data_IF_175744753227
#
_entry.id   IF_175744753227
#
_cell.length_a   1.000
_cell.length_b   1.000
_cell.length_c   1.000
_cell.angle_alpha   90.00
_cell.angle_beta   90.00
_cell.angle_gamma   90.00
#
_symmetry.space_group_name_H-M   'P 1'
#
loop_
_entity.id
_entity.type
_entity.pdbx_description
1 polymer ?
#
# COMPACT_ATOMS: atom_id res chain seq x y z
N UNK A 1 8.62 -11.79 12.22
CA UNK A 1 8.52 -12.54 10.76
C UNK A 1 6.91 -12.47 9.76
N UNK A 2 7.74 -11.55 8.89
CA UNK A 2 6.45 -11.22 7.96
C UNK A 2 5.87 -12.63 7.09
N UNK A 3 4.72 -12.53 6.44
CA UNK A 3 4.70 -13.30 5.70
C UNK A 3 4.98 -13.12 4.45
N UNK A 4 4.97 -14.59 4.22
CA UNK A 4 5.79 -14.43 2.80
C UNK A 4 5.53 -14.97 1.54
N UNK A 5 5.36 -15.26 0.22
CA UNK A 5 4.71 -15.75 -0.76
C UNK A 5 5.43 -17.60 -0.67
N UNK A 6 4.49 -18.31 -0.84
CA UNK A 6 4.90 -19.90 -1.24
C UNK A 6 5.66 -20.09 -2.72
N UNK A 7 6.29 -21.07 -2.97
CA UNK A 7 6.89 -21.47 -4.27
C UNK A 7 5.42 -21.30 -5.47
N UNK A 8 5.37 -20.87 -6.46
CA UNK A 8 5.03 -20.66 -7.66
C UNK A 8 3.86 -19.73 -6.91
N UNK A 9 2.99 -18.92 -5.69
CA UNK A 9 2.31 -17.97 -5.43
C UNK A 9 2.35 -17.05 -6.23
N UNK A 10 1.50 -16.07 -6.29
CA UNK A 10 1.36 -14.37 -6.50
C UNK A 10 0.63 -13.99 -5.89
N UNK A 11 0.83 -12.45 -5.47
CA UNK A 11 -0.15 -11.60 -4.81
C UNK A 11 -0.34 -10.39 -5.95
N UNK A 12 -1.66 -10.37 -5.76
CA UNK A 12 -2.29 -9.25 -6.62
C UNK A 12 -3.71 -8.24 -6.24
N UNK A 13 -3.33 -7.06 -6.09
CA UNK A 13 -4.03 -5.85 -5.50
C UNK A 13 -4.62 -5.69 -6.92
N UNK A 14 -6.18 -5.12 -6.51
CA UNK A 14 -7.06 -5.56 -7.72
C UNK A 14 -7.77 -3.91 -7.12
N UNK A 15 -8.26 -3.25 -8.43
CA UNK A 15 -9.40 -1.87 -7.86
C UNK A 15 -10.61 -2.73 -8.73
N UNK A 16 -11.55 -2.55 -8.20
CA UNK A 16 -13.34 -3.30 -8.62
C UNK A 16 -13.85 -1.92 -8.86
N UNK A 17 -14.79 -1.69 -9.72
CA UNK A 17 -15.65 -0.73 -10.00
C UNK A 17 -17.04 -1.16 -9.38
N UNK A 18 -17.90 -1.05 -8.46
CA UNK A 18 -18.83 -1.56 -7.90
C UNK A 18 -20.19 -1.93 -8.91
N UNK A 19 -19.93 -0.71 -9.52
CA UNK A 19 -21.03 -0.33 -10.36
C UNK A 19 -21.42 -1.42 -11.63
N UNK A 20 -20.07 -1.23 -12.11
CA UNK A 20 -19.58 -1.97 -13.46
C UNK A 20 -19.64 -3.39 -13.25
N UNK A 21 -18.69 -3.95 -12.43
CA UNK A 21 -18.07 -5.00 -11.89
C UNK A 21 -16.60 -5.25 -12.77
N UNK A 22 -16.15 -3.85 -13.56
CA UNK A 22 -15.04 -3.88 -14.06
C UNK A 22 -13.92 -3.93 -12.86
N UNK A 23 -12.72 -5.10 -13.30
CA UNK A 23 -11.81 -5.68 -12.31
C UNK A 23 -10.53 -4.53 -13.11
N UNK A 24 -9.82 -4.07 -12.76
CA UNK A 24 -8.32 -3.39 -12.92
C UNK A 24 -7.45 -4.10 -12.03
N UNK A 25 -6.50 -4.48 -12.25
CA UNK A 25 -4.97 -5.38 -11.43
C UNK A 25 -4.04 -4.25 -11.67
N UNK A 26 -3.68 -3.44 -10.86
CA UNK A 26 -3.29 -2.27 -10.47
C UNK A 26 -1.50 -3.17 -10.40
N UNK A 27 -1.53 -4.23 -9.40
CA UNK A 27 0.04 -4.61 -9.21
C UNK A 27 -0.39 -6.47 -9.17
N UNK A 28 0.86 -7.36 -9.90
CA UNK A 28 0.75 -8.24 -9.63
C UNK A 28 2.26 -8.65 -9.23
N UNK A 29 2.57 -9.16 -8.01
CA UNK A 29 3.88 -9.93 -7.53
C UNK A 29 3.93 -11.17 -7.41
N UNK A 30 4.96 -11.49 -7.81
CA UNK A 30 5.60 -13.13 -7.57
C UNK A 30 6.54 -13.13 -6.26
N UNK A 31 7.07 -11.94 -5.98
CA UNK A 31 8.23 -11.82 -4.48
C UNK A 31 7.48 -11.27 -3.66
N UNK A 32 6.49 -10.06 -3.52
CA UNK A 32 5.93 -9.71 -2.30
C UNK A 32 4.71 -9.62 -2.03
N UNK A 33 4.30 -10.29 -0.75
CA UNK A 33 3.03 -10.74 -0.27
C UNK A 33 2.18 -9.58 -0.11
N UNK A 34 1.51 -8.73 -1.02
CA UNK A 34 0.87 -7.53 -0.57
C UNK A 34 -0.30 -8.00 0.33
N UNK A 35 -0.81 -7.17 1.25
CA UNK A 35 -2.28 -7.60 2.14
C UNK A 35 -2.47 -5.92 2.56
N UNK A 36 -4.24 -6.23 2.78
CA UNK A 36 -4.60 -5.28 3.68
C UNK A 36 -5.07 -3.24 2.79
N UNK A 37 -5.38 -3.59 1.69
CA UNK A 37 -5.22 -2.52 0.48
C UNK A 37 -5.58 -1.78 1.61
N UNK A 38 -5.63 -0.33 1.36
CA UNK A 38 -6.82 0.98 1.96
C UNK A 38 -5.94 2.25 0.60
N UNK A 39 -7.00 2.58 0.68
CA UNK A 39 -7.00 3.98 -0.35
C UNK A 39 -6.54 4.87 -0.01
N UNK A 40 -5.27 6.16 -0.18
CA UNK A 40 -5.46 7.44 0.26
C UNK A 40 -6.71 8.40 0.47
N UNK A 41 -6.72 9.37 1.26
CA UNK A 41 -7.87 10.04 1.39
C UNK A 41 -8.16 10.86 0.01
N UNK A 42 -7.22 11.14 -0.87
CA UNK A 42 -7.09 12.23 -2.04
C UNK A 42 -7.49 10.88 -3.19
N UNK A 43 -7.54 9.68 -3.05
CA UNK A 43 -7.89 8.64 -4.02
C UNK A 43 -6.50 8.79 -5.04
N UNK A 44 -5.57 9.05 -4.83
CA UNK A 44 -4.41 8.98 -5.68
C UNK A 44 -3.20 8.05 -5.12
N UNK A 45 -3.11 7.10 -4.42
CA UNK A 45 -2.48 6.02 -3.59
C UNK A 45 -3.40 4.79 -3.35
N UNK A 46 -2.97 3.65 -3.91
CA UNK A 46 -2.91 2.50 -2.74
C UNK A 46 -1.94 2.00 -2.31
N UNK A 47 -2.16 2.02 -0.63
CA UNK A 47 -1.65 1.46 -0.03
C UNK A 47 -1.64 0.22 0.76
N UNK A 48 -0.62 -0.48 1.04
CA UNK A 48 -0.67 -2.06 1.59
C UNK A 48 0.72 -2.64 2.58
N UNK A 49 -0.08 -3.75 3.05
CA UNK A 49 1.50 -4.10 4.22
C UNK A 49 2.13 -5.03 2.93
N UNK A 50 3.37 -5.18 3.36
CA UNK A 50 4.69 -5.90 2.61
C UNK A 50 5.42 -6.32 3.63
N UNK A 51 6.10 -7.21 3.53
CA UNK A 51 7.50 -7.59 4.26
C UNK A 51 7.57 -6.77 5.77
N UNK A 52 6.40 -6.41 6.57
CA UNK A 52 6.80 -5.63 7.67
C UNK A 52 6.82 -4.38 7.56
N UNK A 53 6.48 -4.15 6.43
CA UNK A 53 6.72 -2.39 6.29
C UNK A 53 5.21 -1.72 5.51
N UNK A 54 4.90 -0.88 5.51
CA UNK A 54 4.02 -0.24 4.64
C UNK A 54 4.66 0.49 3.09
N UNK A 55 3.79 0.17 2.46
CA UNK A 55 4.02 0.33 0.75
C UNK A 55 2.35 0.97 0.50
N UNK A 56 3.28 2.08 -0.90
CA UNK A 56 2.23 2.55 -1.54
C UNK A 56 2.27 2.34 -3.16
N UNK A 57 1.42 2.43 -3.91
CA UNK A 57 1.23 2.32 -5.26
C UNK A 57 0.47 3.13 -6.14
N UNK A 58 0.79 3.96 -7.14
CA UNK A 58 -0.79 4.97 -7.80
C UNK A 58 -1.91 4.39 -8.02
N UNK A 59 -2.61 4.60 -7.55
CA UNK A 59 -4.33 3.73 -8.13
C UNK A 59 -4.43 4.19 -9.53
N UNK A 60 -3.76 4.76 -10.06
CA UNK A 60 -3.89 4.91 -11.60
C UNK A 60 -3.21 3.82 -12.28
N UNK A 61 -2.21 3.07 -11.43
CA UNK A 61 -1.40 1.95 -12.31
C UNK A 61 -1.96 0.78 -12.50
N UNK A 62 -1.22 0.49 -13.85
CA UNK A 62 -1.80 -0.96 -14.43
C UNK A 62 -1.13 -2.08 -14.96
N UNK A 63 -0.99 -3.13 -13.99
CA UNK A 63 -0.70 -4.33 -14.02
C UNK A 63 1.27 -4.23 -13.69
N UNK A 64 1.73 -3.64 -12.99
CA UNK A 64 2.95 -2.99 -12.77
C UNK A 64 2.96 -4.15 -12.13
N UNK A 65 4.31 -4.70 -11.75
CA UNK A 65 5.31 -5.45 -10.81
C UNK A 65 5.93 -4.79 -9.20
N UNK A 66 6.35 -5.61 -8.56
CA UNK A 66 6.77 -5.68 -7.31
C UNK A 66 7.54 -4.02 -7.35
N UNK A 67 8.48 -3.77 -8.00
CA UNK A 67 9.32 -2.84 -8.07
C UNK A 67 8.72 -1.58 -8.19
N UNK A 68 7.41 -1.04 -8.66
CA UNK A 68 6.27 -0.25 -8.60
C UNK A 68 6.10 0.27 -6.89
N UNK A 69 6.22 -0.61 -6.19
CA UNK A 69 6.10 -0.43 -4.56
C UNK A 69 7.14 1.00 -4.32
N UNK A 70 6.31 2.04 -3.72
CA UNK A 70 7.25 2.74 -2.92
C UNK A 70 6.92 2.68 -1.64
N UNK A 71 8.15 2.81 -0.56
CA UNK A 71 8.62 2.25 1.14
C UNK A 71 7.24 3.63 1.37
N UNK A 72 7.05 3.77 2.49
CA UNK A 72 6.53 4.64 2.81
C UNK A 72 7.05 4.52 4.33
N UNK A 73 8.02 5.70 4.43
CA UNK A 73 8.89 6.22 5.62
C UNK A 73 8.23 5.96 7.02
N UNK A 74 8.97 4.41 7.85
CA UNK A 74 8.56 4.44 8.92
C UNK A 74 9.27 4.55 9.94
N UNK A 75 10.16 5.04 9.94
CA UNK A 75 11.69 5.51 10.61
C UNK A 75 11.99 4.42 11.96
N UNK A 76 11.45 4.58 13.05
CA UNK A 76 12.26 3.27 13.95
C UNK A 76 10.78 2.99 14.20
N UNK A 77 9.97 2.96 13.59
CA UNK A 77 8.94 1.82 13.97
C UNK A 77 9.08 0.58 13.32
N UNK A 78 8.74 -0.52 14.77
CA UNK A 78 9.24 -2.02 14.72
C UNK A 78 8.67 -2.61 13.35
N UNK A 79 8.28 -3.98 12.34
CA UNK A 79 7.78 -4.79 11.70
C UNK A 79 5.94 -4.29 12.24
N UNK A 80 5.30 -3.86 10.84
CA UNK A 80 4.32 -3.82 11.28
C UNK A 80 3.56 -4.98 10.78
N UNK A 81 1.71 -4.95 11.26
CA UNK A 81 1.04 -6.01 11.02
C UNK A 81 -0.16 -5.57 10.28
N UNK A 82 -1.14 -5.57 10.12
CA UNK A 82 -2.02 -5.78 9.04
C UNK A 82 -2.99 -4.35 9.36
N UNK A 83 -3.02 -3.49 10.39
CA UNK A 83 -4.28 -2.62 10.07
C UNK A 83 -3.43 -1.59 10.02
N UNK A 84 -3.48 -0.50 8.97
CA UNK A 84 -3.40 1.08 9.00
C UNK A 84 -4.34 1.88 8.81
N UNK A 85 -4.19 3.20 8.42
CA UNK A 85 -5.08 4.16 8.41
C UNK A 85 -4.71 5.52 8.15
N UNK A 86 -4.54 5.94 6.96
CA UNK A 86 -4.40 7.38 6.39
C UNK A 86 -4.99 8.60 7.44
N UNK A 87 -4.27 9.33 8.04
CA UNK A 87 -5.70 10.54 8.81
C UNK A 87 -6.57 11.40 7.33
N UNK A 88 -7.74 11.64 7.98
CA UNK A 88 -7.69 12.48 6.50
C UNK A 88 -7.37 13.92 6.35
N UNK A 89 -6.71 14.47 6.72
CA UNK A 89 -5.78 15.64 6.65
C UNK A 89 -4.65 15.45 5.70
N UNK A 90 -4.00 14.03 5.89
CA UNK A 90 -3.33 13.48 5.24
C UNK A 90 -2.12 13.85 5.61
N UNK A 91 -1.77 13.84 6.67
CA UNK A 91 -0.79 14.40 7.73
C UNK A 91 0.37 13.22 8.32
N UNK A 92 -0.12 12.67 8.32
CA UNK A 92 0.38 11.35 8.64
C UNK A 92 -0.44 9.96 8.65
N UNK A 93 -0.07 9.02 9.14
CA UNK A 93 -0.89 7.25 9.09
C UNK A 93 -0.13 6.30 10.18
N UNK A 94 -1.66 6.02 10.87
CA UNK A 94 -1.64 5.14 12.30
C UNK A 94 -1.71 3.54 11.68
N UNK A 95 -0.33 3.11 12.42
CA UNK A 95 -0.05 1.71 11.86
C UNK A 95 -0.05 0.88 13.35
N UNK A 96 -0.70 -0.31 12.85
CA UNK A 96 -0.27 -1.28 14.22
C UNK A 96 0.53 -2.26 14.07
N UNK A 97 1.42 -2.05 14.96
CA UNK A 97 2.93 -3.23 15.02
C UNK A 97 2.83 -4.30 15.84
N UNK A 98 3.64 -5.40 15.27
CA UNK A 98 3.91 -6.40 16.08
C UNK A 98 4.40 -6.74 17.61
N UNK A 99 4.85 -5.60 18.34
CA UNK A 99 4.79 -5.27 19.67
C UNK A 99 3.79 -4.55 20.46
N UNK A 100 2.36 -5.09 19.96
CA UNK A 100 1.56 -4.54 19.92
C UNK A 100 1.09 -3.05 20.52
N UNK A 101 1.66 -2.20 19.81
CA UNK A 101 1.36 -0.91 20.35
C UNK A 101 0.96 -0.34 18.62
N UNK A 102 0.40 1.01 18.71
CA UNK A 102 0.05 1.44 17.61
C UNK A 102 1.04 2.80 17.38
N UNK A 103 1.35 3.14 15.93
CA UNK A 103 2.21 4.22 15.92
C UNK A 103 1.82 4.89 14.82
N UNK A 104 1.85 6.62 14.98
CA UNK A 104 1.42 7.37 14.21
C UNK A 104 2.70 8.11 13.16
N UNK A 105 2.78 8.04 12.40
CA UNK A 105 4.02 7.89 10.97
C UNK A 105 3.84 9.37 9.93
N UNK A 106 4.32 9.92 10.00
CA UNK A 106 4.35 11.27 9.01
C UNK A 106 4.31 10.28 7.70
N UNK A 107 2.92 10.94 6.36
CA UNK A 107 2.78 10.28 5.25
C UNK A 107 3.68 11.19 4.14
N UNK A 108 4.07 12.44 4.86
CA UNK A 108 5.24 13.26 4.61
C UNK A 108 5.98 12.48 2.73
N UNK A 109 5.93 12.60 1.88
CA UNK A 109 6.60 12.34 0.47
C UNK A 109 5.90 11.98 -0.37
N UNK A 110 4.22 11.97 -0.54
CA UNK A 110 4.00 11.78 -1.37
C UNK A 110 3.52 13.41 -2.01
N UNK A 111 4.71 13.88 -3.34
CA UNK A 111 3.84 14.92 -3.89
C UNK A 111 2.84 15.24 -4.47
N UNK A 112 1.93 15.57 -4.53
CA UNK A 112 1.35 15.91 -5.41
C UNK A 112 1.86 15.93 -6.81
N UNK A 113 0.88 16.21 -7.79
CA UNK A 113 1.10 16.91 -9.44
C UNK A 113 2.26 16.41 -10.22
N UNK A 114 2.25 14.78 -10.65
CA UNK A 114 2.71 14.41 -11.63
C UNK A 114 1.15 14.36 -12.75
N UNK A 115 1.05 15.42 -13.33
CA UNK A 115 0.22 15.38 -14.58
C UNK A 115 -0.15 14.34 -15.45
N UNK A 116 -1.42 13.99 -15.31
CA UNK A 116 -1.75 12.97 -16.37
C UNK A 116 -1.29 13.43 -17.87
N UNK A 117 -0.42 13.02 -18.15
CA UNK A 117 0.27 12.86 -20.03
C UNK A 117 -1.12 13.09 -20.53
N UNK A 118 -1.77 13.72 -21.69
CA UNK A 118 -2.57 14.06 -22.52
C UNK A 118 -2.26 12.65 -23.61
#
# INVERSE_FOLDING_TARGET
MPRTLLPGQRSRLLVVDPATGDVQVVLESTRVLVEAPNWSPDGRWLVVNGDGLLWRVPADARGVDETALEPVPMGEVPEINNDHVIVPDQGAVIVSARDGHLYEVPWDGVTPGGTPAA
#
